data_IF_136501324779
#
_entry.id   IF_136501324779
#
_cell.length_a   1.000
_cell.length_b   1.000
_cell.length_c   1.000
_cell.angle_alpha   90.00
_cell.angle_beta   90.00
_cell.angle_gamma   90.00
#
_symmetry.space_group_name_H-M   'P 1'
#
loop_
_entity.id
_entity.type
_entity.pdbx_description
1 polymer ?
#
# COMPACT_ATOMS: atom_id res chain seq x y z
N UNK A 1 3.55 42.18 5.15
CA UNK A 1 2.60 41.53 4.28
C UNK A 1 3.55 40.07 3.94
N UNK A 2 3.41 38.86 3.62
CA UNK A 2 4.52 38.57 3.44
C UNK A 2 4.09 37.37 1.94
N UNK A 3 4.36 36.43 1.72
CA UNK A 3 4.32 36.02 0.28
C UNK A 3 3.00 35.13 0.38
N UNK A 4 2.24 35.20 -0.78
CA UNK A 4 0.24 34.81 -0.35
C UNK A 4 0.96 33.06 -0.82
N UNK A 5 0.14 32.45 0.34
CA UNK A 5 0.06 30.86 -0.26
C UNK A 5 -0.77 30.50 -0.95
N UNK A 6 -0.98 29.57 -2.11
CA UNK A 6 -1.86 29.41 -3.11
C UNK A 6 -2.08 27.64 -3.20
N UNK A 7 -3.27 27.09 -2.08
CA UNK A 7 -2.99 25.99 -1.72
C UNK A 7 -4.34 25.52 -2.54
N UNK A 8 -4.04 24.43 -3.26
CA UNK A 8 -5.32 23.89 -4.22
C UNK A 8 -5.54 22.27 -3.82
N UNK A 9 -7.03 22.15 -3.72
CA UNK A 9 -7.42 21.04 -3.58
C UNK A 9 -6.55 19.64 -4.42
N UNK A 10 -6.57 18.59 -3.63
CA UNK A 10 -6.11 17.19 -4.52
C UNK A 10 -6.95 16.29 -4.58
N UNK A 11 -8.27 16.28 -4.28
CA UNK A 11 -9.12 15.70 -4.99
C UNK A 11 -10.28 16.09 -4.90
N UNK A 12 -11.08 15.68 -6.31
CA UNK A 12 -12.62 16.02 -6.32
C UNK A 12 -13.83 14.66 -5.59
N UNK A 13 -14.62 15.19 -5.39
CA UNK A 13 -15.67 14.92 -4.92
C UNK A 13 -16.52 14.48 -6.37
N UNK A 14 -17.63 13.00 -5.94
CA UNK A 14 -18.17 12.98 -6.89
C UNK A 14 -19.61 13.65 -7.05
N UNK A 15 -19.90 13.90 -8.44
CA UNK A 15 -21.00 14.77 -8.67
C UNK A 15 -22.32 14.28 -7.98
N UNK A 16 -22.24 13.44 -8.10
CA UNK A 16 -23.87 12.23 -7.25
C UNK A 16 -23.30 11.60 -6.39
N UNK A 17 -23.54 11.86 -5.61
CA UNK A 17 -23.35 11.55 -3.84
C UNK A 17 -23.68 9.95 -3.65
N UNK A 18 -25.05 9.75 -3.93
CA UNK A 18 -25.91 8.24 -3.89
C UNK A 18 -25.93 7.62 -4.84
N UNK A 19 -24.56 7.46 -5.46
CA UNK A 19 -25.26 5.99 -6.94
C UNK A 19 -24.19 5.06 -6.20
N UNK A 20 -25.49 3.88 -5.82
CA UNK A 20 -25.03 2.85 -5.73
C UNK A 20 -24.08 1.76 -6.28
N UNK A 21 -24.11 1.68 -7.45
CA UNK A 21 -23.02 0.99 -8.23
C UNK A 21 -21.30 1.96 -7.95
N UNK A 22 -21.32 3.08 -7.70
CA UNK A 22 -19.69 3.60 -7.59
C UNK A 22 -19.81 3.50 -5.97
N UNK A 23 -20.50 3.44 -5.00
CA UNK A 23 -20.46 3.31 -3.61
C UNK A 23 -19.62 1.95 -3.17
N UNK A 24 -20.24 0.78 -4.42
CA UNK A 24 -20.22 -0.76 -4.30
C UNK A 24 -18.74 -0.93 -4.71
N UNK A 25 -18.29 -0.56 -5.75
CA UNK A 25 -17.14 -0.47 -6.38
C UNK A 25 -16.08 0.40 -5.42
N UNK A 26 -16.36 1.52 -5.45
CA UNK A 26 -15.07 2.40 -4.15
C UNK A 26 -15.05 1.04 -2.69
N UNK A 27 -15.66 0.57 -2.35
CA UNK A 27 -15.81 0.18 -1.19
C UNK A 27 -15.01 -1.49 -1.04
N UNK A 28 -15.26 -2.15 -2.54
CA UNK A 28 -14.41 -3.11 -2.70
C UNK A 28 -13.06 -2.59 -2.40
N UNK A 29 -12.39 -1.61 -3.44
CA UNK A 29 -11.37 -0.94 -3.20
C UNK A 29 -10.67 -0.89 -2.01
N UNK A 30 -11.64 -0.01 -1.31
CA UNK A 30 -11.00 0.28 0.57
C UNK A 30 -10.46 -0.79 0.81
N UNK A 31 -11.54 -2.07 0.81
CA UNK A 31 -11.58 -2.98 1.52
C UNK A 31 -10.16 -3.74 0.98
N UNK A 32 -10.02 -4.35 -0.25
CA UNK A 32 -8.57 -4.31 -1.00
C UNK A 32 -7.54 -4.21 -0.47
N UNK A 33 -7.75 -2.62 -0.63
CA UNK A 33 -6.40 -2.16 -0.19
C UNK A 33 -6.03 -1.29 1.18
N UNK A 34 -7.26 -1.63 1.81
CA UNK A 34 -7.07 -1.25 3.39
C UNK A 34 -7.21 0.29 3.30
N UNK A 35 -7.73 1.20 2.77
CA UNK A 35 -8.21 1.99 2.62
C UNK A 35 -8.96 2.89 4.22
N UNK A 36 -8.47 3.80 4.88
CA UNK A 36 -9.05 4.45 5.71
C UNK A 36 -10.21 4.97 5.20
N UNK A 37 -10.93 6.35 4.22
CA UNK A 37 -11.32 6.73 3.77
C UNK A 37 -11.26 7.05 2.55
N UNK A 38 -12.97 7.26 1.83
CA UNK A 38 -12.89 7.47 0.35
C UNK A 38 -12.23 8.68 -0.07
N UNK A 39 -11.66 9.85 0.53
CA UNK A 39 -10.71 10.71 0.25
C UNK A 39 -9.07 10.13 0.02
N UNK A 40 -8.96 9.38 0.54
CA UNK A 40 -7.68 8.74 0.32
C UNK A 40 -8.05 8.21 -1.02
N UNK A 41 -8.75 7.49 -1.49
CA UNK A 41 -9.36 6.77 -2.94
C UNK A 41 -9.33 8.19 -3.92
N UNK A 42 -10.20 9.11 -3.30
CA UNK A 42 -10.66 10.39 -4.38
C UNK A 42 -9.10 10.79 -4.81
N UNK A 43 -8.31 11.06 -3.54
CA UNK A 43 -6.83 11.46 -4.13
C UNK A 43 -6.37 10.73 -5.12
N UNK A 44 -6.35 9.25 -5.45
CA UNK A 44 -5.14 8.66 -6.15
C UNK A 44 -6.17 8.52 -7.62
N UNK A 45 -7.55 8.51 -7.82
CA UNK A 45 -8.38 9.27 -8.65
C UNK A 45 -8.38 10.48 -9.17
N UNK A 46 -7.81 11.77 -8.92
CA UNK A 46 -7.55 12.97 -8.93
C UNK A 46 -6.13 12.55 -9.62
N UNK A 47 -5.00 11.86 -8.94
CA UNK A 47 -3.97 11.53 -10.17
C UNK A 47 -3.61 10.70 -10.64
N UNK A 48 -5.01 10.14 -11.04
CA UNK A 48 -4.69 9.43 -12.40
C UNK A 48 -5.60 9.77 -13.75
N UNK A 49 -6.36 10.77 -13.09
CA UNK A 49 -7.13 12.09 -14.06
C UNK A 49 -6.36 12.87 -14.37
N UNK A 50 -5.17 13.52 -13.72
CA UNK A 50 -4.30 14.13 -14.31
C UNK A 50 -3.25 13.62 -15.10
N UNK A 51 -2.70 12.55 -14.51
CA UNK A 51 -2.07 11.64 -15.82
C UNK A 51 -3.05 11.43 -17.19
N UNK A 52 -4.16 11.13 -17.11
CA UNK A 52 -4.63 10.85 -18.30
C UNK A 52 -5.16 12.00 -18.85
N UNK A 53 -5.25 13.16 -18.33
CA UNK A 53 -5.52 14.57 -18.85
C UNK A 53 -4.59 15.00 -19.35
N UNK A 54 -3.03 15.12 -18.67
CA UNK A 54 -2.06 15.19 -19.69
C UNK A 54 -1.92 14.33 -21.10
N UNK A 55 -2.20 13.01 -20.85
CA UNK A 55 -1.35 12.40 -22.08
C UNK A 55 -2.75 12.88 -23.18
N UNK A 56 -4.23 12.90 -22.83
CA UNK A 56 -4.95 13.58 -23.90
C UNK A 56 -4.25 14.67 -24.59
N UNK A 57 -4.01 15.76 -23.58
CA UNK A 57 -3.47 17.37 -23.98
C UNK A 57 -1.97 16.75 -25.13
N UNK A 58 -1.28 15.74 -24.98
CA UNK A 58 -0.20 15.75 -25.55
C UNK A 58 -0.40 14.89 -26.86
N UNK A 59 -1.21 13.82 -26.32
CA UNK A 59 -1.66 13.13 -28.11
C UNK A 59 -2.36 14.16 -29.36
N UNK A 60 -2.79 15.24 -28.67
CA UNK A 60 -3.82 16.36 -29.52
C UNK A 60 -2.28 17.23 -30.06
N UNK A 61 -1.71 17.59 -29.24
CA UNK A 61 -0.51 18.29 -29.60
C UNK A 61 0.55 17.15 -30.50
N UNK A 62 1.16 16.35 -30.28
CA UNK A 62 1.67 15.58 -30.95
C UNK A 62 0.99 15.33 -32.27
N UNK A 63 -0.30 15.74 -32.99
CA UNK A 63 -0.77 15.20 -34.09
C UNK A 63 -0.32 17.21 -34.65
N UNK A 64 -0.27 17.92 -34.00
CA UNK A 64 0.26 19.48 -34.62
C UNK A 64 2.01 19.52 -34.45
N UNK A 65 2.68 18.57 -34.54
CA UNK A 65 4.25 18.32 -34.47
C UNK A 65 5.07 19.49 -33.03
N UNK A 66 4.55 19.33 -32.43
CA UNK A 66 5.21 20.42 -31.34
C UNK A 66 6.54 20.03 -30.80
N UNK A 67 7.66 20.12 -30.89
CA UNK A 67 8.68 19.86 -30.07
C UNK A 67 8.59 19.58 -28.84
N UNK A 68 8.19 20.70 -27.98
CA UNK A 68 7.47 20.85 -26.83
C UNK A 68 6.79 20.12 -26.07
N UNK A 69 5.54 19.41 -26.93
CA UNK A 69 4.98 18.32 -26.11
C UNK A 69 5.75 16.74 -26.41
N UNK A 70 6.80 16.83 -27.42
CA UNK A 70 7.51 15.84 -27.43
C UNK A 70 8.27 15.40 -25.97
N UNK A 71 9.30 16.90 -25.80
CA UNK A 71 9.65 16.97 -24.18
C UNK A 71 8.84 16.70 -23.35
N UNK A 72 7.95 16.76 -23.32
CA UNK A 72 6.74 16.44 -22.27
C UNK A 72 6.04 15.26 -22.09
N UNK A 73 5.76 14.48 -22.90
CA UNK A 73 5.64 13.62 -23.19
C UNK A 73 7.08 12.31 -22.65
N UNK A 74 8.23 12.65 -23.28
CA UNK A 74 9.61 11.83 -22.56
C UNK A 74 9.46 12.00 -21.27
N UNK A 75 9.19 13.44 -20.46
CA UNK A 75 8.89 13.30 -18.61
C UNK A 75 8.02 13.00 -18.41
N UNK A 76 7.00 12.48 -18.73
CA UNK A 76 5.49 12.16 -17.95
C UNK A 76 6.05 10.71 -18.30
N UNK A 77 6.50 9.91 -19.25
CA UNK A 77 6.77 8.68 -18.84
C UNK A 77 8.27 8.16 -18.31
N UNK A 78 9.41 9.44 -18.38
CA UNK A 78 10.38 8.88 -17.23
C UNK A 78 9.42 9.18 -15.76
N UNK A 79 8.84 10.45 -15.30
CA UNK A 79 7.63 10.44 -14.47
C UNK A 79 7.31 9.05 -13.72
N UNK A 80 6.63 8.23 -14.36
CA UNK A 80 5.65 7.20 -14.64
C UNK A 80 6.52 6.09 -14.10
N UNK A 81 7.44 5.69 -15.17
CA UNK A 81 8.93 4.77 -15.38
C UNK A 81 9.24 4.86 -13.37
N UNK A 82 9.41 6.06 -12.70
CA UNK A 82 10.31 6.35 -11.95
C UNK A 82 9.54 5.80 -10.76
N UNK A 83 8.35 6.06 -10.73
CA UNK A 83 7.16 4.89 -9.42
C UNK A 83 7.15 3.41 -10.34
N UNK A 84 7.59 2.88 -11.09
CA UNK A 84 7.56 1.70 -11.77
C UNK A 84 5.89 1.60 -11.85
N UNK A 85 5.14 2.59 -12.63
CA UNK A 85 3.72 2.03 -12.51
C UNK A 85 3.80 1.90 -14.29
N UNK A 86 4.74 2.50 -14.99
CA UNK A 86 4.81 2.02 -16.55
C UNK A 86 5.80 1.31 -16.89
N UNK A 87 6.12 0.81 -17.83
CA UNK A 87 7.26 0.97 -18.55
C UNK A 87 8.08 1.52 -19.50
N UNK A 88 9.44 1.74 -19.45
CA UNK A 88 10.23 2.98 -20.05
C UNK A 88 9.77 2.79 -21.91
N UNK A 89 9.48 1.95 -22.36
CA UNK A 89 9.16 2.00 -23.79
C UNK A 89 7.27 2.58 -24.04
N UNK A 90 6.29 2.61 -23.28
CA UNK A 90 5.57 2.43 -23.04
C UNK A 90 5.15 3.42 -23.92
N UNK A 91 3.75 3.85 -25.22
CA UNK A 91 3.09 5.07 -25.74
C UNK A 91 2.18 5.79 -24.67
N UNK A 92 1.83 6.33 -25.25
CA UNK A 92 0.50 7.73 -24.69
C UNK A 92 -0.82 6.37 -23.98
N UNK A 93 -1.39 5.50 -24.86
CA UNK A 93 -2.02 5.00 -25.33
C UNK A 93 -2.26 4.17 -23.64
N UNK A 94 -0.85 3.44 -23.64
CA UNK A 94 -0.90 2.92 -22.36
C UNK A 94 -1.05 3.43 -20.96
N UNK A 95 -0.84 5.21 -21.32
CA UNK A 95 -1.24 5.85 -20.00
C UNK A 95 -2.49 6.09 -20.17
N UNK A 96 -3.54 6.15 -20.99
CA UNK A 96 -5.04 6.21 -20.63
C UNK A 96 -5.57 5.06 -20.57
N UNK A 97 -5.06 3.93 -20.54
CA UNK A 97 -5.53 2.49 -20.03
C UNK A 97 -5.11 2.17 -18.58
N UNK A 98 -4.20 2.74 -17.89
CA UNK A 98 -4.08 2.74 -17.08
C UNK A 98 -5.53 2.66 -15.84
N UNK A 99 -5.52 1.75 -15.02
CA UNK A 99 -6.65 1.87 -13.83
C UNK A 99 -5.94 2.92 -12.56
N UNK A 100 -7.02 2.77 -11.63
CA UNK A 100 -7.28 3.08 -10.01
C UNK A 100 -5.88 1.94 -9.60
N UNK A 101 -6.22 0.78 -9.69
CA UNK A 101 -5.20 -0.28 -8.71
C UNK A 101 -3.60 0.06 -9.10
N UNK A 102 -3.36 0.56 -10.66
CA UNK A 102 -1.75 0.88 -10.71
C UNK A 102 -1.46 1.80 -9.79
N UNK A 103 -2.39 3.04 -9.02
CA UNK A 103 -1.64 3.99 -9.04
C UNK A 103 -1.59 3.10 -7.02
N UNK A 104 -2.75 2.64 -7.01
CA UNK A 104 -2.58 2.41 -4.96
C UNK A 104 -1.55 1.29 -5.01
N UNK A 105 -1.86 0.14 -5.89
CA UNK A 105 -0.41 -0.59 -5.45
C UNK A 105 1.04 -0.14 -5.64
N UNK A 106 1.16 0.95 -5.61
CA UNK A 106 2.58 1.69 -5.72
C UNK A 106 2.51 2.01 -4.39
N UNK A 107 1.36 2.15 -3.67
CA UNK A 107 1.60 3.36 -2.31
C UNK A 107 2.32 1.99 -1.09
N UNK A 108 2.86 2.72 -0.16
CA UNK A 108 4.11 2.28 0.32
C UNK A 108 3.10 0.89 1.58
N UNK A 109 1.65 1.71 2.22
CA UNK A 109 1.00 0.47 3.18
C UNK A 109 0.88 -0.96 2.08
N UNK A 110 0.54 -0.96 0.56
CA UNK A 110 0.36 -1.97 -0.40
C UNK A 110 1.42 -2.89 -0.81
N UNK A 111 2.82 -2.14 -0.87
CA UNK A 111 3.77 -2.58 -1.22
C UNK A 111 4.47 -3.26 0.31
N UNK A 112 4.01 -2.92 1.61
CA UNK A 112 5.08 -3.47 2.51
C UNK A 112 4.00 -4.75 3.36
N UNK A 113 2.82 -4.71 2.30
CA UNK A 113 1.53 -5.97 2.61
C UNK A 113 2.42 -6.84 1.44
N UNK A 114 2.21 -6.66 -0.07
CA UNK A 114 3.35 -7.52 -1.01
C UNK A 114 4.01 -7.83 -0.69
N UNK A 115 5.04 -7.29 0.11
CA UNK A 115 6.27 -8.05 0.75
C UNK A 115 6.32 -8.61 1.95
N UNK A 116 5.16 -9.29 2.01
CA UNK A 116 4.84 -9.86 3.36
C UNK A 116 6.02 -9.35 4.84
N UNK A 117 5.64 -8.50 5.04
CA UNK A 117 6.02 -7.31 6.51
C UNK A 117 4.66 -7.17 7.21
N UNK A 118 3.49 -7.46 6.66
CA UNK A 118 1.93 -7.68 7.28
C UNK A 118 1.21 -8.12 6.74
N UNK A 119 0.61 -9.34 7.79
CA UNK A 119 0.12 -10.33 7.48
C UNK A 119 -1.38 -9.88 6.49
N UNK A 120 -1.61 -8.08 6.90
CA UNK A 120 -3.18 -7.23 6.81
C UNK A 120 -2.67 -6.02 5.89
N UNK A 121 -3.46 -5.86 4.65
CA UNK A 121 -3.22 -4.07 4.46
C UNK A 121 -3.06 -3.25 5.70
N UNK A 122 -4.25 -4.02 6.59
CA UNK A 122 -4.44 -2.68 7.93
C UNK A 122 -3.63 -2.66 9.20
N UNK A 123 -2.92 -4.03 9.22
CA UNK A 123 -1.38 -4.16 10.05
C UNK A 123 -0.47 -3.75 9.51
N UNK A 124 -0.44 -3.65 8.04
CA UNK A 124 0.98 -2.79 7.33
C UNK A 124 0.34 -1.22 7.69
N UNK A 125 -0.65 -0.57 7.27
CA UNK A 125 -1.41 0.73 8.16
C UNK A 125 -0.29 1.27 9.50
N UNK A 126 -1.06 0.18 10.53
CA UNK A 126 -0.75 0.20 11.94
C UNK A 126 1.27 0.43 11.86
N UNK A 127 1.84 -0.25 11.09
CA UNK A 127 3.50 -0.65 11.66
C UNK A 127 3.69 0.57 10.80
N UNK A 128 3.28 1.04 9.78
CA UNK A 128 4.05 2.53 8.98
C UNK A 128 3.42 3.60 10.23
N UNK A 129 2.34 3.96 10.73
CA UNK A 129 2.03 5.03 11.50
C UNK A 129 2.88 4.99 13.24
N UNK A 130 3.04 3.69 13.69
CA UNK A 130 3.99 3.45 14.78
C UNK A 130 5.11 3.54 14.50
N UNK A 131 5.94 4.26 13.46
CA UNK A 131 7.12 3.82 12.64
C UNK A 131 8.19 2.78 12.75
N UNK A 132 7.59 1.64 12.60
CA UNK A 132 8.48 0.35 12.27
C UNK A 132 8.69 0.01 11.34
N UNK A 133 8.50 1.19 10.44
CA UNK A 133 8.80 0.58 8.80
C UNK A 133 9.88 1.71 8.53
N UNK A 134 11.34 1.64 8.11
CA UNK A 134 11.93 2.34 6.99
C UNK A 134 12.10 2.18 5.40
N UNK A 135 12.04 3.00 4.75
CA UNK A 135 12.77 3.26 3.11
C UNK A 135 13.95 4.25 3.11
N UNK A 136 14.41 3.29 2.63
CA UNK A 136 16.12 3.93 2.38
C UNK A 136 16.85 4.13 3.64
N UNK A 137 16.90 3.44 4.60
CA UNK A 137 17.32 4.13 5.82
C UNK A 137 16.64 4.95 6.53
N UNK A 138 15.66 5.65 6.04
CA UNK A 138 14.59 6.54 7.29
C UNK A 138 13.34 6.00 7.75
N UNK A 139 12.95 6.43 8.67
CA UNK A 139 11.48 5.83 9.22
C UNK A 139 10.40 6.81 8.56
N UNK A 140 9.39 6.29 7.90
CA UNK A 140 8.18 6.70 7.47
C UNK A 140 7.49 6.59 7.76
N UNK A 141 6.49 7.59 8.54
CA UNK A 141 5.15 7.17 8.93
C UNK A 141 3.60 7.73 8.28
N UNK A 142 4.36 7.96 6.85
CA UNK A 142 3.12 8.08 5.69
C UNK A 142 2.59 6.77 4.85
N UNK A 143 2.02 6.09 5.10
CA UNK A 143 0.92 4.88 4.31
C UNK A 143 0.88 5.07 3.40
N UNK A 144 0.55 6.65 3.10
CA UNK A 144 -0.64 7.05 1.55
C UNK A 144 1.27 7.72 0.37
N UNK A 145 2.39 7.32 0.59
CA UNK A 145 3.34 7.73 -0.10
C UNK A 145 3.33 6.85 -1.37
N UNK A 146 3.68 6.92 -2.64
CA UNK A 146 4.11 6.29 -3.33
C UNK A 146 5.69 5.77 -3.72
N UNK A 147 5.73 4.82 -3.55
CA UNK A 147 7.44 4.36 -3.24
C UNK A 147 8.14 4.62 -4.79
N UNK A 148 9.04 4.81 -4.79
CA UNK A 148 9.76 4.79 -6.44
C UNK A 148 10.40 3.29 -6.01
N UNK A 149 10.31 2.87 -7.79
CA UNK A 149 10.88 1.60 -7.86
C UNK A 149 12.73 1.16 -7.07
N UNK A 150 12.96 2.08 -7.34
CA UNK A 150 14.85 1.61 -6.72
C UNK A 150 14.65 1.60 -5.10
N UNK A 151 13.23 2.39 -4.38
CA UNK A 151 13.66 2.55 -3.19
C UNK A 151 13.01 1.26 -2.51
N UNK A 152 11.84 0.41 -3.32
CA UNK A 152 11.46 -0.60 -3.04
C UNK A 152 12.26 -1.57 -2.28
N UNK A 153 13.30 -1.78 -3.06
CA UNK A 153 14.57 -2.85 -2.55
C UNK A 153 14.97 -2.59 -1.01
N UNK A 154 14.97 -1.51 -0.49
CA UNK A 154 15.59 -0.70 0.64
C UNK A 154 14.33 -0.38 1.66
N UNK A 155 13.01 -1.24 1.58
CA UNK A 155 12.00 -1.13 2.65
C UNK A 155 12.45 -2.20 3.43
N UNK A 156 12.17 -1.94 4.67
CA UNK A 156 13.09 -2.72 6.10
C UNK A 156 12.13 -2.31 7.39
N UNK A 157 12.31 -3.61 8.15
CA UNK A 157 11.66 -2.55 9.57
C UNK A 157 13.35 -1.68 10.33
N UNK A 158 12.63 -0.89 11.29
CA UNK A 158 13.38 -0.09 12.30
C UNK A 158 14.12 -1.04 13.00
N UNK A 159 15.62 -0.45 13.32
CA UNK A 159 16.35 -1.36 13.80
C UNK A 159 15.97 -1.63 15.51
N UNK A 160 15.16 -0.45 16.01
CA UNK A 160 14.68 -0.40 17.10
C UNK A 160 13.60 -0.99 17.36
N UNK A 161 13.02 -1.79 16.49
CA UNK A 161 11.49 -2.22 16.37
C UNK A 161 11.85 -3.85 17.06
N UNK A 162 10.95 -4.21 17.90
CA UNK A 162 10.92 -5.93 17.95
C UNK A 162 10.77 -6.77 16.96
N UNK A 163 10.12 -6.21 15.87
CA UNK A 163 9.70 -6.57 14.79
C UNK A 163 10.87 -6.84 13.64
N UNK A 164 12.07 -6.40 14.09
CA UNK A 164 13.39 -6.38 13.31
C UNK A 164 14.00 -8.15 13.72
N UNK A 165 13.64 -8.34 14.95
CA UNK A 165 13.79 -9.83 15.24
C UNK A 165 12.92 -11.12 14.38
N UNK A 166 13.95 -11.42 13.78
CA UNK A 166 13.61 -13.01 12.93
C UNK A 166 12.62 -14.11 14.04
N UNK A 167 12.63 -14.08 15.05
CA UNK A 167 12.29 -14.83 16.03
C UNK A 167 11.22 -14.40 16.61
N UNK A 168 10.43 -13.01 16.58
CA UNK A 168 9.31 -12.60 17.08
C UNK A 168 8.25 -13.33 16.22
N UNK A 169 7.53 -13.57 17.16
CA UNK A 169 6.30 -14.55 17.20
C UNK A 169 5.10 -14.14 15.54
N UNK A 170 5.43 -12.81 15.83
CA UNK A 170 4.56 -12.23 14.49
C UNK A 170 5.49 -12.34 13.40
N UNK A 171 6.18 -12.08 13.52
CA UNK A 171 7.01 -12.45 12.12
C UNK A 171 7.35 -14.21 11.66
N UNK A 172 7.33 -15.10 12.68
CA UNK A 172 7.05 -16.37 11.68
C UNK A 172 5.96 -16.94 11.90
N UNK A 173 4.49 -15.70 12.30
CA UNK A 173 3.04 -16.44 11.56
C UNK A 173 3.03 -15.38 10.81
N UNK A 174 3.60 -14.05 9.78
CA UNK A 174 3.64 -13.95 8.98
C UNK A 174 4.32 -14.62 8.16
N UNK A 175 5.57 -14.80 8.10
CA UNK A 175 6.33 -16.34 7.15
C UNK A 175 5.56 -17.52 6.86
N UNK A 176 5.10 -18.23 7.82
CA UNK A 176 4.59 -19.56 7.97
C UNK A 176 3.02 -19.28 7.02
N UNK A 177 2.47 -18.14 7.13
CA UNK A 177 0.85 -17.76 6.28
C UNK A 177 0.34 -18.23 7.84
N UNK A 178 -1.20 -17.58 7.14
CA UNK A 178 -2.55 -18.11 8.20
C UNK A 178 -2.49 -19.75 8.51
N UNK A 179 -1.73 -20.32 8.58
CA UNK A 179 -2.00 -21.93 8.64
C UNK A 179 -1.26 -23.00 10.05
N UNK A 180 0.16 -21.90 10.17
CA UNK A 180 1.00 -22.83 11.27
C UNK A 180 1.21 -23.03 13.00
N UNK A 181 -0.16 -22.03 13.18
CA UNK A 181 -0.43 -22.30 14.60
C UNK A 181 -1.72 -22.94 15.26
N UNK A 182 -1.44 -24.04 14.19
CA UNK A 182 -2.72 -25.41 15.10
C UNK A 182 -1.48 -26.54 15.10
N UNK A 183 -0.73 -26.70 16.16
CA UNK A 183 -0.13 -27.37 16.14
C UNK A 183 0.71 -27.06 17.50
N UNK A 184 0.98 -27.90 19.03
CA UNK A 184 2.12 -26.90 19.48
C UNK A 184 1.52 -26.00 21.13
N UNK A 185 0.46 -26.44 21.03
CA UNK A 185 0.16 -25.65 22.44
C UNK A 185 -0.74 -26.78 23.49
N UNK A 186 0.49 -27.79 23.55
CA UNK A 186 -0.05 -28.10 25.19
C UNK A 186 -0.29 -29.25 25.55
N UNK A 187 -1.03 -30.74 24.79
CA UNK A 187 -1.30 -31.37 25.32
C UNK A 187 -0.43 -32.02 26.77
N UNK A 188 -0.22 -31.25 27.66
CA UNK A 188 0.86 -31.66 28.83
C UNK A 188 0.46 -31.21 29.75
N UNK A 189 -0.78 -31.71 30.64
CA UNK A 189 -1.48 -31.46 32.02
C UNK A 189 -2.60 -32.73 31.85
N UNK A 190 -2.51 -33.86 31.75
CA UNK A 190 -3.24 -34.67 32.49
C UNK A 190 -2.57 -36.06 32.64
N UNK A 191 -1.98 -36.18 33.52
CA UNK A 191 -1.52 -37.64 34.07
C UNK A 191 -0.89 -37.41 35.58
N UNK A 192 -1.25 -36.98 36.35
CA UNK A 192 -0.86 -36.42 38.18
C UNK A 192 -2.43 -36.69 38.97
N UNK A 193 -2.85 -37.28 38.96
CA UNK A 193 -4.30 -37.40 39.80
C UNK A 193 -4.81 -38.93 40.03
N UNK A 194 -3.77 -40.34 40.60
CA UNK A 194 -4.43 -41.36 41.08
C UNK A 194 -3.75 -41.99 41.43
N UNK A 195 -3.28 -41.45 43.05
CA UNK A 195 -2.66 -42.23 43.96
C UNK A 195 -3.31 -41.68 45.31
N UNK A 196 -4.16 -41.71 45.97
CA UNK A 196 -4.68 -41.67 47.48
C UNK A 196 -5.74 -41.91 47.86
N UNK A 197 -6.63 -43.37 47.98
CA UNK A 197 -7.89 -43.06 48.40
C UNK A 197 -7.83 -44.81 48.94
N UNK A 198 -7.00 -45.37 49.84
CA UNK A 198 -7.50 -47.22 50.14
C UNK A 198 -5.86 -47.36 51.16
N UNK A 199 -6.08 -47.12 51.47
CA UNK A 199 -5.75 -47.77 52.98
C UNK A 199 -6.91 -48.13 54.19
N UNK A 200 -7.41 -49.32 54.22
CA UNK A 200 -8.28 -50.43 54.71
C UNK A 200 -8.04 -49.87 56.86
N UNK A 201 -7.94 -49.57 57.45
CA UNK A 201 -7.63 -49.97 59.14
C UNK A 201 -8.74 -51.32 59.25
N UNK A 202 -7.82 -52.06 60.06
CA UNK A 202 -8.35 -52.92 61.10
C UNK A 202 -9.45 -53.12 62.10
#
# INVERSE_FOLDING_TARGET
MGDPKFPKKTYSTPRHPWEKERIDSERELLNKFGLKNKRELWKNMELLKSFRSQARELQARMRTNDDNAVKQFQLLIKRLNRYSIISENATLDDVLSLTIEDILARRLQTIVYRKNYARTPKQARQLITHGHITMDGRRVTVPGVIVEGHMEGQIGYTESSPLNDELHPLRQIIMNGPGAQQGETGQENDSQDETESGEEKQ
#
